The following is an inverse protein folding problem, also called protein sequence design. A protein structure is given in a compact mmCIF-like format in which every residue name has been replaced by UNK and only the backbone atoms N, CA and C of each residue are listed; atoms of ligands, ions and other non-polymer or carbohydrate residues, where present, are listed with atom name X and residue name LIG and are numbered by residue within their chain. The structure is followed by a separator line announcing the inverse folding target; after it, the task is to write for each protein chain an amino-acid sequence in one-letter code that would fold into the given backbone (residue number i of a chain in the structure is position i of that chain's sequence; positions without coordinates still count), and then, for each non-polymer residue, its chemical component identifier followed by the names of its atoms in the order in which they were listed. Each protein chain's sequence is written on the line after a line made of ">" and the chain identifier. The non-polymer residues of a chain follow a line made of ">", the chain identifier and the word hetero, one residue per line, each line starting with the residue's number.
data_IF_032037838250
#
_entry.id   IF_032037838250
#
_cell.length_a   1.000
_cell.length_b   1.000
_cell.length_c   1.000
_cell.angle_alpha   90.00
_cell.angle_beta   90.00
_cell.angle_gamma   90.00
#
_symmetry.space_group_name_H-M   'P 1'
#
loop_
_entity.id
_entity.type
_entity.pdbx_description
1 polymer ?
#
# COMPACT_ATOMS: atom_id res chain seq x y z
N UNK A 1 15.93 18.40 -25.13
CA UNK A 1 16.89 16.93 -24.88
C UNK A 1 15.84 15.68 -24.88
N UNK A 2 16.13 14.93 -25.90
CA UNK A 2 14.86 13.73 -25.88
C UNK A 2 15.63 12.78 -24.20
N UNK A 3 15.32 12.60 -23.64
CA UNK A 3 15.50 11.90 -22.43
C UNK A 3 15.82 10.63 -22.85
N UNK A 4 16.46 9.83 -22.19
CA UNK A 4 16.66 8.59 -22.06
C UNK A 4 15.27 7.58 -21.61
N UNK A 5 14.21 7.13 -22.11
CA UNK A 5 13.12 6.56 -21.72
C UNK A 5 13.37 5.17 -20.60
N UNK A 6 13.19 5.59 -19.48
CA UNK A 6 12.99 4.29 -18.32
C UNK A 6 12.38 2.91 -19.00
N UNK A 7 13.47 2.22 -19.33
CA UNK A 7 13.52 0.49 -19.50
C UNK A 7 12.56 -0.20 -18.27
N UNK A 8 11.86 -0.94 -18.02
CA UNK A 8 10.92 -1.52 -17.10
C UNK A 8 11.02 -2.85 -16.86
N UNK A 9 11.29 -3.60 -16.27
CA UNK A 9 11.22 -5.20 -16.35
C UNK A 9 10.18 -5.42 -14.90
N UNK A 10 9.12 -6.07 -15.07
CA UNK A 10 8.07 -6.70 -13.95
C UNK A 10 8.33 -8.05 -13.89
N UNK A 11 8.40 -8.56 -12.24
CA UNK A 11 8.38 -9.37 -11.76
C UNK A 11 7.31 -9.66 -10.60
N UNK A 12 5.88 -10.50 -11.78
CA UNK A 12 5.11 -11.05 -11.27
C UNK A 12 4.02 -11.01 -12.49
N UNK A 13 3.19 -12.04 -13.25
CA UNK A 13 2.49 -11.49 -14.18
C UNK A 13 1.05 -11.70 -13.60
N UNK A 14 0.96 -11.80 -12.69
CA UNK A 14 -0.35 -11.84 -12.01
C UNK A 14 -1.42 -10.85 -12.40
N UNK A 15 -2.69 -10.63 -11.63
CA UNK A 15 -3.40 -9.48 -11.62
C UNK A 15 -3.18 -8.13 -11.15
N UNK A 16 -2.53 -8.19 -10.04
CA UNK A 16 -1.35 -6.69 -9.71
C UNK A 16 -0.35 -6.47 -11.00
N UNK A 17 0.80 -7.36 -11.47
CA UNK A 17 1.63 -6.96 -12.31
C UNK A 17 1.28 -6.75 -13.69
N UNK A 18 -0.31 -7.49 -14.18
CA UNK A 18 -1.15 -7.06 -15.45
C UNK A 18 -1.72 -5.91 -15.38
N UNK A 19 -2.06 -5.04 -14.06
CA UNK A 19 -2.40 -3.77 -13.78
C UNK A 19 -1.13 -2.96 -14.26
N UNK A 20 0.00 -2.96 -13.66
CA UNK A 20 1.15 -2.07 -13.47
C UNK A 20 1.69 -2.06 -15.33
N UNK A 21 1.49 -3.29 -15.79
CA UNK A 21 2.34 -3.27 -17.17
C UNK A 21 0.68 -2.28 -17.92
N UNK A 22 -0.65 -2.17 -17.88
CA UNK A 22 -1.39 -1.70 -18.64
C UNK A 22 -1.11 -0.23 -18.02
N UNK A 23 -1.03 0.40 -17.00
CA UNK A 23 -0.23 1.91 -16.96
C UNK A 23 0.88 2.19 -17.26
N UNK A 24 1.91 1.21 -17.01
CA UNK A 24 3.13 1.53 -18.11
C UNK A 24 2.98 1.96 -19.46
N UNK A 25 2.09 0.65 -19.92
CA UNK A 25 2.11 0.95 -21.53
C UNK A 25 1.29 2.35 -21.66
N UNK A 26 0.70 2.85 -21.04
CA UNK A 26 0.20 4.25 -21.51
C UNK A 26 1.35 5.04 -21.23
N UNK A 27 2.43 5.08 -20.39
CA UNK A 27 3.29 5.69 -20.57
C UNK A 27 4.61 6.12 -21.45
N UNK A 28 4.23 5.03 -22.63
CA UNK A 28 5.23 4.77 -23.92
C UNK A 28 6.28 5.81 -24.08
N UNK A 29 5.96 7.19 -23.93
CA UNK A 29 6.43 8.31 -24.24
C UNK A 29 7.92 8.51 -23.20
N UNK A 30 7.25 7.93 -21.94
CA UNK A 30 7.97 8.21 -20.87
C UNK A 30 8.95 7.10 -20.48
N UNK A 31 8.27 5.93 -20.82
CA UNK A 31 9.14 4.26 -20.48
C UNK A 31 9.54 3.24 -21.53
N UNK A 32 10.07 2.27 -21.34
CA UNK A 32 9.53 0.81 -22.41
C UNK A 32 9.15 -0.28 -21.52
N UNK A 33 8.12 -0.92 -21.52
CA UNK A 33 8.50 -2.30 -20.46
C UNK A 33 9.21 -3.29 -21.01
N UNK A 34 10.07 -3.58 -20.96
CA UNK A 34 11.59 -4.53 -21.68
C UNK A 34 11.45 -5.73 -21.17
N UNK A 35 11.08 -6.75 -20.06
CA UNK A 35 11.14 -7.55 -19.56
C UNK A 35 10.25 -7.85 -18.44
N UNK A 36 9.45 -9.33 -18.61
CA UNK A 36 8.70 -9.69 -17.87
C UNK A 36 9.03 -11.47 -17.06
N UNK A 37 8.91 -11.58 -15.69
CA UNK A 37 8.82 -13.00 -15.95
C UNK A 37 8.04 -13.33 -14.45
N UNK A 38 7.31 -14.88 -14.54
CA UNK A 38 6.40 -15.34 -13.92
C UNK A 38 6.96 -16.93 -13.40
N UNK A 39 6.48 -16.90 -12.08
CA UNK A 39 6.55 -18.41 -11.67
C UNK A 39 5.28 -19.58 -12.77
N UNK A 40 4.51 -18.69 -13.31
CA UNK A 40 4.02 -19.52 -14.35
C UNK A 40 4.01 -18.70 -15.77
N UNK A 41 5.39 -18.85 -16.27
CA UNK A 41 5.61 -18.80 -17.79
C UNK A 41 4.80 -18.09 -19.18
N UNK A 42 3.76 -19.48 -19.19
CA UNK A 42 2.72 -18.83 -20.07
C UNK A 42 1.69 -17.30 -19.45
N UNK A 43 1.71 -17.07 -18.54
CA UNK A 43 1.34 -16.09 -17.94
C UNK A 43 1.99 -14.31 -17.91
N UNK A 44 3.17 -15.15 -17.92
CA UNK A 44 4.09 -13.83 -18.29
C UNK A 44 4.16 -13.57 -20.23
N UNK A 45 4.12 -14.85 -20.92
CA UNK A 45 4.10 -14.31 -22.06
C UNK A 45 2.99 -14.03 -22.41
N UNK A 46 1.34 -14.57 -21.94
CA UNK A 46 -0.15 -13.84 -22.46
C UNK A 46 0.31 -12.14 -22.22
N UNK A 47 1.00 -11.93 -20.92
CA UNK A 47 1.51 -10.10 -20.68
C UNK A 47 1.79 -9.64 -21.84
N UNK A 48 3.26 -9.93 -22.33
CA UNK A 48 3.99 -9.75 -22.96
C UNK A 48 3.57 -9.24 -24.39
N UNK A 49 2.28 -10.24 -24.32
CA UNK A 49 1.99 -10.06 -26.28
C UNK A 49 1.05 -9.37 -26.32
N UNK A 50 0.34 -9.30 -24.69
CA UNK A 50 -0.46 -8.01 -24.90
C UNK A 50 0.32 -6.75 -24.56
N UNK A 51 1.00 -6.85 -24.17
CA UNK A 51 1.53 -5.07 -23.68
C UNK A 51 2.44 -4.87 -24.99
N UNK A 52 3.17 -5.71 -25.23
CA UNK A 52 4.47 -5.30 -26.47
C UNK A 52 5.84 -5.72 -25.66
N UNK A 53 6.16 -6.34 -24.63
CA UNK A 53 6.68 -6.52 -23.76
C UNK A 53 7.92 -7.32 -24.41
N UNK A 54 9.21 -7.33 -24.97
CA UNK A 54 10.12 -7.73 -25.45
C UNK A 54 10.91 -8.94 -24.77
N UNK A 55 10.82 -9.17 -23.50
CA UNK A 55 11.65 -10.25 -23.24
C UNK A 55 10.49 -10.87 -22.01
N UNK A 56 10.47 -12.15 -21.94
CA UNK A 56 10.09 -13.54 -21.43
C UNK A 56 10.92 -14.01 -20.95
N UNK A 57 11.42 -13.43 -19.57
CA UNK A 57 12.27 -14.86 -18.79
C UNK A 57 12.08 -15.31 -17.70
N UNK A 58 12.87 -16.58 -17.30
CA UNK A 58 12.58 -17.64 -16.69
C UNK A 58 12.57 -17.42 -15.03
N UNK A 59 13.81 -16.18 -15.16
CA UNK A 59 13.48 -15.91 -13.72
C UNK A 59 13.76 -14.66 -13.32
N UNK A 60 13.06 -14.35 -11.69
CA UNK A 60 13.53 -13.30 -11.42
C UNK A 60 15.13 -12.49 -11.72
N UNK A 61 15.81 -13.23 -11.20
CA UNK A 61 17.20 -13.47 -10.97
C UNK A 61 17.78 -12.40 -12.23
N UNK A 62 17.32 -13.56 -13.55
CA UNK A 62 17.87 -13.14 -14.81
C UNK A 62 17.07 -11.68 -15.25
N UNK A 63 15.89 -11.29 -14.75
CA UNK A 63 15.39 -10.35 -15.20
C UNK A 63 16.11 -8.87 -14.43
N UNK A 64 16.33 -9.24 -13.17
CA UNK A 64 16.93 -8.64 -12.31
C UNK A 64 18.66 -8.07 -12.96
N UNK A 65 19.34 -9.02 -13.40
CA UNK A 65 20.65 -8.91 -14.19
C UNK A 65 20.41 -8.60 -15.61
N UNK A 66 19.44 -8.34 -16.07
CA UNK A 66 19.17 -7.93 -17.54
C UNK A 66 19.83 -6.38 -17.29
N UNK A 67 20.91 -6.02 -18.78
CA UNK A 67 21.22 -4.86 -19.04
C UNK A 67 20.87 -3.88 -19.77
N UNK A 68 19.48 -4.22 -20.31
CA UNK A 68 18.46 -2.84 -20.53
C UNK A 68 17.66 -2.73 -19.70
N UNK A 69 17.42 -3.39 -18.36
CA UNK A 69 16.24 -2.85 -17.49
C UNK A 69 16.99 -1.64 -16.70
N UNK A 70 16.43 -0.65 -16.38
CA UNK A 70 16.89 0.46 -15.12
C UNK A 70 15.80 0.26 -14.22
N UNK A 71 14.19 -0.22 -14.30
CA UNK A 71 13.79 -0.36 -13.18
C UNK A 71 12.98 -1.55 -13.01
N UNK A 72 12.81 -2.15 -11.72
CA UNK A 72 11.93 -3.33 -11.43
C UNK A 72 10.57 -2.59 -10.85
N UNK A 73 9.52 -3.89 -11.41
CA UNK A 73 7.86 -3.58 -10.38
C UNK A 73 7.73 -5.08 -10.02
N UNK A 74 8.27 -4.92 -8.98
CA UNK A 74 7.79 -6.40 -8.04
C UNK A 74 6.35 -6.30 -7.33
N UNK A 75 5.26 -7.38 -7.83
CA UNK A 75 4.07 -7.54 -7.53
C UNK A 75 3.87 -9.37 -7.90
N UNK A 76 4.70 -9.69 -6.75
CA UNK A 76 4.45 -11.50 -6.32
C UNK A 76 3.71 -11.62 -5.11
N UNK A 77 3.39 -12.36 -4.22
CA UNK A 77 3.41 -12.58 -3.05
C UNK A 77 4.03 -12.10 -2.05
N UNK A 78 3.54 -11.63 -0.57
CA UNK A 78 4.27 -10.59 0.36
C UNK A 78 6.02 -11.24 0.63
N UNK A 79 5.23 -12.56 0.90
CA UNK A 79 6.99 -13.44 1.38
C UNK A 79 8.29 -13.25 0.42
N UNK A 80 7.60 -12.65 -0.70
CA UNK A 80 9.28 -12.67 -2.26
C UNK A 80 9.51 -11.53 -1.60
N UNK A 81 8.74 -9.84 -1.38
CA UNK A 81 8.92 -8.89 -1.42
C UNK A 81 10.50 -8.66 -1.42
N UNK A 82 10.55 -9.14 -0.28
CA UNK A 82 12.03 -8.85 0.67
C UNK A 82 13.46 -9.25 0.28
N UNK A 83 13.56 -9.98 -0.27
CA UNK A 83 14.79 -10.81 -1.05
C UNK A 83 14.85 -10.38 -2.21
N UNK A 84 14.07 -10.09 -3.38
CA UNK A 84 13.71 -9.64 -4.64
C UNK A 84 13.74 -8.10 -4.55
N UNK A 85 13.60 -7.34 -3.28
CA UNK A 85 13.63 -5.39 -3.54
C UNK A 85 15.02 -5.40 -3.17
N UNK A 86 15.67 -6.21 -2.16
CA UNK A 86 16.83 -6.47 -2.10
C UNK A 86 18.23 -6.72 -2.80
N UNK A 87 17.77 -7.72 -3.76
CA UNK A 87 18.81 -7.90 -5.03
C UNK A 87 18.49 -6.65 -6.17
N UNK A 88 17.44 -6.59 -6.82
CA UNK A 88 17.31 -5.05 -7.49
C UNK A 88 18.02 -4.37 -6.82
N UNK A 89 18.10 -3.94 -5.81
CA UNK A 89 18.91 -2.50 -5.25
C UNK A 89 20.27 -2.67 -5.03
N UNK A 90 20.08 -4.11 -4.59
CA UNK A 90 22.08 -4.55 -4.80
C UNK A 90 22.32 -4.39 -6.17
N UNK A 91 21.67 -4.57 -6.73
CA UNK A 91 22.05 -5.06 -8.86
C UNK A 91 21.76 -3.28 -9.44
N UNK A 92 21.42 -2.16 -8.90
CA UNK A 92 21.76 -0.98 -9.13
C UNK A 92 19.91 -0.29 -10.15
N UNK A 93 19.25 -1.51 -9.63
CA UNK A 93 17.85 -1.09 -10.10
C UNK A 93 16.86 -0.22 -9.24
N UNK A 94 16.46 0.78 -9.94
CA UNK A 94 15.22 1.28 -8.87
C UNK A 94 13.50 0.22 -8.98
N UNK A 95 13.23 0.55 -8.15
CA UNK A 95 12.32 -0.96 -7.61
C UNK A 95 11.08 0.16 -7.40
N UNK A 96 9.83 -0.36 -7.92
CA UNK A 96 8.79 -0.02 -7.29
C UNK A 96 8.17 -1.34 -6.86
N UNK A 97 8.10 -1.43 -5.64
CA UNK A 97 7.21 -2.65 -4.87
C UNK A 97 5.74 -2.13 -4.31
N UNK A 98 5.43 -3.57 -4.43
CA UNK A 98 3.41 -3.89 -4.05
C UNK A 98 3.82 -3.98 -2.50
N UNK A 99 2.87 -3.27 -2.33
CA UNK A 99 2.33 -2.90 -0.69
C UNK A 99 1.71 -4.77 -0.58
N UNK A 100 1.72 -4.92 1.05
CA UNK A 100 2.86 -4.13 2.03
C UNK A 100 4.67 -4.69 1.86
N UNK A 101 4.87 -3.30 1.99
CA UNK A 101 6.55 -3.95 1.84
C UNK A 101 6.81 -4.81 2.26
N UNK A 102 6.88 -5.62 3.13
CA UNK A 102 7.55 -6.98 3.57
C UNK A 102 6.33 -7.68 3.88
N UNK A 103 6.61 -9.21 4.46
CA UNK A 103 5.90 -9.71 5.35
C UNK A 103 5.98 -9.27 6.58
N UNK A 104 6.82 -8.88 7.46
CA UNK A 104 6.78 -8.49 8.85
C UNK A 104 7.85 -7.25 8.82
N UNK A 105 7.89 -6.57 9.98
CA UNK A 105 9.05 -5.38 10.34
C UNK A 105 10.41 -5.35 10.49
N UNK A 106 10.79 -6.99 10.56
CA UNK A 106 12.30 -7.55 10.31
C UNK A 106 12.60 -7.49 8.69
N UNK A 107 11.65 -7.65 8.10
CA UNK A 107 12.18 -8.14 6.66
C UNK A 107 11.70 -6.08 6.07
N UNK A 108 10.66 -5.81 6.42
CA UNK A 108 10.44 -4.05 6.29
C UNK A 108 12.11 -3.61 6.44
N UNK A 109 13.02 -3.38 7.42
CA UNK A 109 13.97 -3.21 7.78
C UNK A 109 15.11 -3.59 7.23
N UNK A 110 15.39 -4.84 6.63
CA UNK A 110 15.75 -4.77 5.52
C UNK A 110 16.15 -4.56 4.26
N UNK A 111 15.03 -4.67 3.90
CA UNK A 111 14.83 -3.55 2.91
C UNK A 111 15.32 -1.94 2.96
N UNK A 112 14.62 -1.41 4.18
CA UNK A 112 14.95 0.31 4.71
C UNK A 112 16.54 0.35 4.16
N UNK A 113 17.26 -0.77 4.95
CA UNK A 113 18.81 -0.88 5.13
C UNK A 113 19.25 -1.04 4.34
N UNK A 114 19.03 -1.89 3.04
CA UNK A 114 19.48 -1.75 1.42
C UNK A 114 18.94 -0.77 0.81
N UNK A 115 18.01 -0.17 0.82
CA UNK A 115 17.21 1.36 0.38
C UNK A 115 18.68 2.50 0.70
N UNK A 116 19.24 2.38 2.10
CA UNK A 116 20.26 3.32 2.32
C UNK A 116 21.60 3.42 1.85
N UNK A 117 21.64 2.12 1.39
CA UNK A 117 23.08 1.84 0.57
C UNK A 117 23.31 1.74 -0.85
N UNK A 118 22.24 2.84 -1.58
CA UNK A 118 22.37 2.88 -3.14
C UNK A 118 21.84 4.23 -3.42
N UNK A 119 21.76 4.65 -4.09
CA UNK A 119 21.21 5.49 -5.13
C UNK A 119 19.84 5.41 -5.91
N UNK A 120 19.38 4.66 -5.70
CA UNK A 120 18.19 4.12 -6.50
C UNK A 120 16.79 4.35 -5.78
N UNK A 121 15.79 4.77 -6.35
CA UNK A 121 14.55 5.09 -6.08
C UNK A 121 14.21 3.96 -5.38
N UNK A 122 13.14 3.50 -4.04
CA UNK A 122 12.13 2.42 -3.61
C UNK A 122 11.01 3.18 -3.71
N UNK A 123 10.55 3.00 -4.21
CA UNK A 123 8.86 3.13 -3.65
C UNK A 123 7.82 2.57 -4.00
N UNK A 124 7.16 2.32 -2.23
CA UNK A 124 6.22 1.42 -2.08
C UNK A 124 4.78 1.88 -3.31
N UNK A 125 3.90 1.08 -3.66
CA UNK A 125 2.68 1.15 -4.65
C UNK A 125 1.38 1.62 -3.20
N UNK A 126 1.50 2.76 -2.67
CA UNK A 126 0.54 3.17 -1.96
C UNK A 126 -0.15 4.14 -2.98
N UNK A 127 -0.94 3.52 -3.80
CA UNK A 127 -2.33 3.98 -4.70
C UNK A 127 -3.02 5.02 -4.42
N UNK A 128 -3.48 4.78 -3.46
CA UNK A 128 -4.73 5.93 -2.28
C UNK A 128 -3.94 7.13 -2.06
N UNK A 129 -2.94 7.37 -2.00
CA UNK A 129 -2.13 8.79 -1.74
C UNK A 129 -2.53 9.21 -3.07
N UNK A 130 -2.75 8.58 -4.49
CA UNK A 130 -2.88 9.53 -5.77
C UNK A 130 -4.66 9.35 -5.89
N UNK A 131 -5.73 8.89 -5.26
CA UNK A 131 -6.68 9.04 -5.34
C UNK A 131 -7.27 10.96 -5.48
N UNK A 132 -8.12 11.11 -6.10
CA UNK A 132 -8.16 12.94 -6.40
C UNK A 132 -8.69 13.44 -5.24
N UNK A 133 -9.74 12.52 -3.84
CA UNK A 133 -9.97 12.98 -3.46
C UNK A 133 -9.34 13.21 -1.67
N UNK A 134 -8.28 12.43 -2.00
CA UNK A 134 -7.03 12.19 -1.05
C UNK A 134 -5.85 13.46 -1.28
N UNK A 135 -5.87 13.58 -2.29
CA UNK A 135 -5.11 14.90 -2.73
C UNK A 135 -5.61 16.23 -2.23
N UNK A 136 -7.23 16.53 -2.46
CA UNK A 136 -7.63 17.82 -2.70
C UNK A 136 -7.24 17.91 -0.85
N UNK A 137 -8.01 16.89 0.04
CA UNK A 137 -7.30 17.13 0.89
C UNK A 137 -6.40 17.19 1.40
N UNK A 138 -5.11 16.49 1.20
CA UNK A 138 -3.62 17.08 1.59
C UNK A 138 -3.14 18.36 1.11
N UNK A 139 -3.69 18.71 0.09
CA UNK A 139 -3.79 20.05 -0.26
C UNK A 139 -3.89 21.44 0.44
N UNK A 140 -5.45 21.08 0.91
CA UNK A 140 -5.68 22.07 2.23
C UNK A 140 -5.29 21.47 3.51
N UNK A 141 -4.63 20.73 3.65
CA UNK A 141 -3.69 20.42 4.98
C UNK A 141 -2.42 21.22 4.87
N UNK A 142 -1.70 21.10 3.49
CA UNK A 142 -0.13 21.79 3.01
C UNK A 142 -0.92 23.25 3.36
N UNK A 143 -1.94 23.83 3.08
CA UNK A 143 -2.48 25.28 3.16
C UNK A 143 -2.32 25.83 4.35
N UNK A 144 -2.53 24.55 5.60
CA UNK A 144 -2.91 24.96 6.69
C UNK A 144 -4.34 25.05 7.49
N UNK A 145 -5.18 24.88 6.46
CA UNK A 145 -6.85 25.13 6.79
C UNK A 145 -7.35 24.55 7.72
N UNK A 146 -6.50 23.13 7.94
CA UNK A 146 -7.07 22.22 8.84
C UNK A 146 -6.51 22.40 10.40
N UNK A 147 -5.31 23.33 10.34
CA UNK A 147 -4.31 23.53 11.39
C UNK A 147 -3.83 22.43 12.07
N UNK A 148 -3.44 22.27 13.33
CA UNK A 148 -2.62 21.16 13.80
C UNK A 148 -3.86 19.68 13.67
N UNK A 149 -3.49 18.45 12.96
CA UNK A 149 -4.57 17.36 13.43
C UNK A 149 -3.74 17.05 14.43
N UNK A 150 -4.78 16.61 15.56
CA UNK A 150 -4.76 15.77 17.19
C UNK A 150 -4.66 14.80 17.17
N UNK A 151 -5.98 14.35 16.17
CA UNK A 151 -6.79 13.05 16.03
C UNK A 151 -7.03 12.96 15.51
N UNK A 152 -7.26 11.17 14.50
CA UNK A 152 -7.83 10.23 12.65
C UNK A 152 -8.43 9.24 13.51
N UNK A 153 -9.51 9.02 12.76
CA UNK A 153 -9.78 7.43 12.74
C UNK A 153 -9.67 7.13 11.18
N UNK A 154 -9.79 6.04 10.84
CA UNK A 154 -9.94 5.36 9.54
C UNK A 154 -10.16 3.93 9.92
N UNK A 155 -10.76 3.49 8.68
CA UNK A 155 -11.15 1.86 8.37
C UNK A 155 -11.35 2.09 6.90
N UNK A 156 -11.76 0.25 6.89
CA UNK A 156 -11.98 0.18 6.06
C UNK A 156 -13.38 -2.03 5.95
N UNK A 157 -14.00 -1.60 5.82
CA UNK A 157 -15.33 -2.84 6.41
C UNK A 157 -15.50 -3.17 5.19
N UNK A 158 -15.71 -4.53 5.08
CA UNK A 158 -16.33 -5.20 4.11
C UNK A 158 -17.21 -6.54 4.53
N UNK A 159 -18.76 -6.52 4.46
CA UNK A 159 -19.73 -7.33 5.47
C UNK A 159 -19.21 -8.85 4.13
N UNK A 160 -18.62 -8.81 3.15
CA UNK A 160 -18.80 -10.57 3.03
C UNK A 160 -17.38 -10.27 1.50
N UNK A 161 -15.78 -10.38 1.92
CA UNK A 161 -14.96 -10.00 1.17
C UNK A 161 -13.76 -10.36 1.54
N UNK A 162 -13.83 -12.00 1.95
CA UNK A 162 -12.88 -12.68 2.49
C UNK A 162 -12.31 -12.80 0.68
N UNK A 163 -11.18 -12.93 0.43
CA UNK A 163 -10.17 -12.68 -1.39
C UNK A 163 -9.57 -14.02 -1.18
N UNK A 164 -10.45 -15.10 -2.16
CA UNK A 164 -9.73 -16.37 -2.24
C UNK A 164 -9.27 -17.09 -0.86
N UNK A 165 -10.28 -17.84 -0.49
CA UNK A 165 -10.21 -18.33 0.57
C UNK A 165 -9.34 -19.44 0.45
N UNK A 166 -8.13 -20.17 1.56
CA UNK A 166 -7.37 -21.48 1.50
C UNK A 166 -6.47 -21.03 0.52
N UNK A 167 -6.04 -19.86 0.13
CA UNK A 167 -4.81 -19.78 -1.02
C UNK A 167 -4.05 -18.70 -0.25
N UNK A 168 -2.41 -18.52 -0.71
CA UNK A 168 -1.54 -17.43 0.02
C UNK A 168 -2.69 -16.47 0.61
N UNK A 169 -3.46 -15.63 0.57
CA UNK A 169 -3.70 -14.22 0.69
C UNK A 169 -4.42 -14.83 2.48
N UNK A 170 -4.66 -16.17 2.14
CA UNK A 170 -5.55 -16.32 3.82
C UNK A 170 -4.43 -17.19 4.34
N UNK A 171 -3.01 -17.77 4.60
CA UNK A 171 -2.28 -18.10 5.27
C UNK A 171 -1.13 -17.17 5.40
N UNK A 172 -0.94 -16.86 6.84
CA UNK A 172 -0.23 -16.19 7.38
C UNK A 172 1.19 -16.40 6.77
N UNK A 173 1.78 -17.54 6.74
CA UNK A 173 3.28 -17.51 6.15
C UNK A 173 3.62 -16.80 4.65
N UNK A 174 2.78 -16.49 4.12
CA UNK A 174 2.44 -16.03 2.43
C UNK A 174 2.15 -14.59 2.70
N UNK A 175 1.24 -14.78 3.53
CA UNK A 175 0.47 -13.27 3.33
C UNK A 175 0.83 -12.02 4.32
N UNK A 176 1.76 -12.45 5.72
CA UNK A 176 2.10 -12.09 6.70
C UNK A 176 0.68 -11.64 7.68
N UNK A 177 -0.69 -12.15 6.78
CA UNK A 177 -1.82 -11.64 8.00
C UNK A 177 -3.52 -11.29 7.22
N UNK A 178 -4.40 -11.39 7.70
CA UNK A 178 -5.52 -11.38 7.06
C UNK A 178 -5.78 -9.67 6.19
N UNK A 179 -7.28 -9.08 6.83
CA UNK A 179 -7.22 -7.73 6.25
C UNK A 179 -6.34 -6.46 7.21
N UNK A 180 -5.93 -6.67 7.83
CA UNK A 180 -4.84 -5.71 8.59
C UNK A 180 -3.79 -5.84 7.51
N UNK A 181 -3.00 -6.66 6.78
CA UNK A 181 -2.13 -6.30 6.35
C UNK A 181 -2.57 -6.21 4.32
N UNK A 182 -3.69 -6.63 4.12
CA UNK A 182 -4.51 -6.21 2.78
C UNK A 182 -5.03 -4.94 2.49
N UNK A 183 -5.81 -4.66 3.20
CA UNK A 183 -6.75 -3.32 2.97
C UNK A 183 -6.25 -1.87 4.23
N UNK A 184 -5.63 -2.84 5.77
CA UNK A 184 -5.51 -2.27 6.57
C UNK A 184 -4.42 -1.25 6.15
N UNK A 185 -3.40 -1.68 5.70
CA UNK A 185 -1.97 -1.13 5.10
C UNK A 185 -2.44 0.32 4.72
N UNK A 186 -3.31 0.11 3.37
CA UNK A 186 -3.87 1.06 2.59
C UNK A 186 -4.25 2.42 3.50
N UNK A 187 -5.12 2.10 4.78
CA UNK A 187 -5.64 3.27 5.53
C UNK A 187 -4.41 3.41 6.44
N UNK A 188 -4.21 2.95 7.21
CA UNK A 188 -2.80 2.97 7.74
C UNK A 188 -2.20 4.22 6.83
N UNK A 189 -1.34 3.74 5.89
CA UNK A 189 -0.64 4.67 5.25
C UNK A 189 -1.11 5.92 4.60
N UNK A 190 -2.37 5.73 4.34
CA UNK A 190 -3.02 6.62 3.91
C UNK A 190 -3.83 8.14 4.85
N UNK A 191 -3.42 7.56 6.40
CA UNK A 191 -3.81 8.17 7.35
C UNK A 191 -2.42 8.74 8.11
N UNK A 192 -1.91 8.16 7.92
CA UNK A 192 -0.51 8.39 8.50
C UNK A 192 0.06 9.82 7.68
N UNK A 193 -0.07 9.38 6.10
CA UNK A 193 0.68 10.57 5.16
C UNK A 193 -0.66 11.90 5.22
N UNK A 194 -1.52 11.72 4.90
CA UNK A 194 -2.59 12.88 5.65
C UNK A 194 -2.49 13.64 7.25
N UNK A 195 -1.83 12.82 8.52
CA UNK A 195 -1.30 13.06 9.44
C UNK A 195 -0.24 14.16 9.37
N UNK A 196 0.71 14.04 8.07
CA UNK A 196 1.80 14.17 8.12
C UNK A 196 3.30 13.21 8.38
N UNK A 197 2.98 12.06 8.75
CA UNK A 197 3.72 11.03 8.52
C UNK A 197 4.10 11.33 9.91
N UNK A 198 3.69 11.65 11.21
CA UNK A 198 3.55 11.53 12.64
C UNK A 198 4.26 10.37 13.24
N UNK A 199 5.05 10.21 13.65
CA UNK A 199 6.49 9.05 14.42
C UNK A 199 5.18 8.15 15.23
N UNK A 200 5.21 6.89 15.11
CA UNK A 200 4.07 6.06 16.23
C UNK A 200 5.01 5.81 17.39
N UNK A 201 4.59 5.34 18.08
CA UNK A 201 5.13 5.02 19.32
C UNK A 201 4.72 4.14 20.38
N UNK A 202 3.67 3.54 20.19
CA UNK A 202 2.69 3.09 20.81
C UNK A 202 1.73 2.77 20.11
N UNK A 203 1.17 0.86 20.46
CA UNK A 203 -0.20 0.47 19.47
C UNK A 203 -0.78 -0.34 20.51
N UNK A 204 -2.26 0.14 20.41
CA UNK A 204 -2.83 -1.05 21.43
C UNK A 204 -3.66 -1.94 20.38
N UNK A 205 -4.16 -3.20 19.84
CA UNK A 205 -4.81 -3.01 18.81
C UNK A 205 -5.32 -4.92 19.10
N UNK A 206 -6.54 -5.30 18.86
CA UNK A 206 -7.04 -6.95 18.73
C UNK A 206 -7.26 -7.20 17.17
N UNK A 207 -7.00 -8.49 17.33
CA UNK A 207 -7.49 -9.38 16.17
C UNK A 207 -8.87 -10.12 16.34
N UNK A 208 -9.58 -10.31 15.18
CA UNK A 208 -10.73 -11.91 15.36
C UNK A 208 -10.62 -12.40 14.04
N UNK A 209 -11.05 -13.54 14.23
CA UNK A 209 -11.07 -14.79 13.00
C UNK A 209 -12.14 -15.32 13.46
N UNK A 210 -13.60 -14.67 13.02
CA UNK A 210 -14.83 -15.12 13.24
C UNK A 210 -15.31 -15.70 11.88
N UNK A 211 -15.32 -15.25 11.02
CA UNK A 211 -15.89 -15.87 9.60
C UNK A 211 -14.94 -17.03 8.94
N UNK A 212 -13.80 -16.43 8.56
CA UNK A 212 -12.89 -17.52 8.24
C UNK A 212 -12.69 -18.43 8.65
N UNK A 213 -12.56 -18.90 9.47
CA UNK A 213 -12.30 -20.15 9.83
C UNK A 213 -13.54 -21.34 9.45
N UNK A 214 -14.77 -20.37 9.44
CA UNK A 214 -15.81 -21.40 9.46
C UNK A 214 -16.55 -21.22 8.16
N UNK A 215 -15.34 -21.07 6.84
CA UNK A 215 -15.61 -20.39 5.54
C UNK A 215 -17.43 -19.57 4.91
N UNK A 216 -16.86 -18.75 6.05
CA UNK A 216 -17.93 -17.54 5.76
C UNK A 216 -17.45 -16.52 5.58
N UNK A 217 -18.23 -15.52 5.24
CA UNK A 217 -17.98 -14.38 4.18
C UNK A 217 -16.75 -14.12 3.15
N UNK A 218 -16.62 -15.28 2.44
CA UNK A 218 -16.41 -15.52 1.35
C UNK A 218 -16.70 -14.45 0.28
N UNK A 219 -15.38 -13.78 -0.61
CA UNK A 219 -15.75 -12.33 -1.19
C UNK A 219 -15.87 -12.80 -2.80
N UNK A 220 -15.87 -12.10 -3.96
CA UNK A 220 -15.65 -13.08 -5.43
C UNK A 220 -14.56 -12.57 -5.83
N UNK A 221 -13.51 -11.88 -4.90
CA UNK A 221 -12.13 -11.39 -5.69
C UNK A 221 -11.46 -12.94 -4.93
N UNK A 222 -10.98 -13.59 -6.19
CA UNK A 222 -10.07 -14.98 -6.15
C UNK A 222 -10.80 -16.08 -6.27
N UNK A 223 -10.78 -17.38 -6.93
CA UNK A 223 -11.49 -18.64 -6.60
C UNK A 223 -11.01 -19.34 -5.56
N UNK A 224 -11.58 -19.49 -4.16
CA UNK A 224 -11.37 -20.50 -3.07
C UNK A 224 -10.69 -21.77 -3.30
N UNK A 225 -9.63 -21.74 -2.53
CA UNK A 225 -9.06 -23.13 -1.97
C UNK A 225 -9.95 -24.12 -1.07
N UNK A 226 -10.64 -24.95 -1.09
CA UNK A 226 -11.41 -25.43 -0.27
C UNK A 226 -10.47 -26.75 0.67
N UNK A 227 -9.38 -27.04 0.20
CA UNK A 227 -8.52 -28.12 0.66
C UNK A 227 -7.11 -26.75 1.40
N UNK A 228 -7.34 -25.77 1.31
CA UNK A 228 -6.35 -24.73 1.95
C UNK A 228 -6.79 -24.32 3.53
N UNK A 229 -5.58 -23.70 3.94
CA UNK A 229 -5.68 -23.11 5.23
C UNK A 229 -6.17 -21.69 5.21
N UNK A 230 -6.74 -21.12 6.21
CA UNK A 230 -7.11 -20.23 6.63
C UNK A 230 -6.54 -19.91 8.41
N UNK A 231 -5.54 -19.28 8.42
CA UNK A 231 -5.05 -19.15 9.48
C UNK A 231 -4.72 -17.93 10.00
N UNK A 232 -5.06 -16.65 9.28
CA UNK A 232 -5.27 -15.22 9.76
C UNK A 232 -6.14 -14.59 9.58
N UNK A 233 -6.35 -13.40 10.72
CA UNK A 233 -7.57 -12.27 11.32
C UNK A 233 -8.70 -12.44 9.89
N UNK A 234 -9.93 -11.84 10.72
CA UNK A 234 -10.87 -11.83 9.47
C UNK A 234 -11.45 -9.85 9.80
N UNK A 235 -11.13 -9.82 11.35
CA UNK A 235 -11.33 -8.20 11.24
C UNK A 235 -10.00 -7.85 12.36
N UNK A 236 -9.60 -6.43 12.32
CA UNK A 236 -8.91 -6.04 13.00
C UNK A 236 -9.14 -4.76 14.05
N UNK A 237 -8.78 -4.08 15.01
CA UNK A 237 -8.68 -3.15 15.33
C UNK A 237 -7.50 -2.45 16.10
N UNK A 238 -7.15 -0.99 16.14
CA UNK A 238 -5.98 -0.44 16.85
C UNK A 238 -6.36 0.63 17.29
N UNK A 239 -5.51 1.16 18.34
CA UNK A 239 -5.28 2.44 18.35
C UNK A 239 -3.90 2.73 18.89
N UNK A 240 -3.54 3.89 17.90
CA UNK A 240 -1.63 3.70 17.47
C UNK A 240 -2.19 5.17 18.32
N UNK A 241 -1.08 5.22 19.01
CA UNK A 241 -0.10 6.86 19.99
C UNK A 241 1.25 7.13 18.83
N UNK A 242 1.22 8.95 18.68
CA UNK A 242 2.21 9.42 17.88
C UNK A 242 2.98 9.99 18.96
N UNK A 243 4.37 10.49 18.84
CA UNK A 243 5.49 10.86 19.30
C UNK A 243 4.58 12.26 19.94
N UNK A 244 4.31 12.99 18.85
CA UNK A 244 3.90 14.07 19.14
C UNK A 244 2.34 14.62 20.04
N UNK A 245 2.29 13.15 20.18
CA UNK A 245 0.30 12.83 21.11
C UNK A 245 -0.26 13.10 19.99
N UNK A 246 -0.63 12.97 19.34
CA UNK A 246 -1.22 12.53 18.51
C UNK A 246 -1.79 11.21 18.23
N UNK A 247 -2.88 10.79 18.04
CA UNK A 247 -3.54 9.27 18.07
C UNK A 247 -4.54 8.69 16.80
N UNK A 248 -4.20 8.02 16.46
CA UNK A 248 -4.75 7.28 14.96
C UNK A 248 -5.92 5.63 15.94
N UNK A 249 -7.04 5.88 15.14
CA UNK A 249 -8.50 4.85 15.70
C UNK A 249 -8.22 4.19 13.89
N UNK A 250 -7.78 2.60 13.91
CA UNK A 250 -7.95 2.21 12.73
C UNK A 250 -8.58 0.69 12.80
N UNK A 251 -9.57 0.64 12.28
CA UNK A 251 -10.64 -0.46 12.25
C UNK A 251 -11.09 -1.33 10.76
N UNK A 252 -10.28 -2.46 10.64
CA UNK A 252 -10.82 -2.86 9.36
C UNK A 252 -11.48 -4.74 9.61
N UNK A 253 -11.66 -4.99 8.59
CA UNK A 253 -12.29 -6.14 8.31
C UNK A 253 -12.88 -6.54 6.44
N UNK A 254 -12.20 -7.90 6.33
CA UNK A 254 -12.64 -8.57 5.12
C UNK A 254 -14.26 -9.22 5.63
N UNK A 255 -14.36 -9.42 6.58
CA UNK A 255 -15.87 -10.06 7.16
C UNK A 255 -16.64 -9.26 7.97
N UNK A 256 -17.76 -8.52 8.05
CA UNK A 256 -18.41 -8.29 9.54
C UNK A 256 -19.96 -8.04 9.41
N UNK A 257 -20.51 -7.88 10.36
CA UNK A 257 -22.07 -7.90 10.76
C UNK A 257 -22.25 -6.07 10.53
N UNK A 258 -22.01 -5.35 9.62
CA UNK A 258 -22.06 -3.88 9.66
C UNK A 258 -23.55 -3.50 8.54
N UNK A 259 -23.77 -2.10 9.10
CA UNK A 259 -24.26 -1.69 8.26
C UNK A 259 -24.03 -0.68 6.44
N UNK A 260 -22.66 -0.97 7.09
CA UNK A 260 -21.54 -0.17 5.63
C UNK A 260 -21.46 -1.38 5.14
N UNK A 261 -20.64 -1.32 4.05
CA UNK A 261 -19.88 -2.75 3.01
C UNK A 261 -19.29 -1.68 2.06
N UNK A 262 -17.97 -2.17 1.74
CA UNK A 262 -17.12 -1.90 1.00
C UNK A 262 -16.45 -0.30 0.92
N UNK A 263 -16.62 -0.15 1.77
CA UNK A 263 -16.34 1.59 1.88
C UNK A 263 -15.17 1.99 2.77
N UNK A 264 -13.89 2.46 1.86
CA UNK A 264 -13.10 3.22 2.97
C UNK A 264 -13.27 4.32 3.63
N UNK A 265 -12.47 4.75 4.87
CA UNK A 265 -12.95 6.01 5.49
C UNK A 265 -11.52 6.39 6.15
N UNK A 266 -12.16 7.60 6.36
CA UNK A 266 -10.70 8.48 6.85
C UNK A 266 -11.60 9.91 7.52
N UNK A 267 -11.47 10.49 8.99
CA UNK A 267 -11.72 11.65 9.49
C UNK A 267 -11.01 12.13 10.27
N UNK A 268 -10.21 13.30 9.57
CA UNK A 268 -9.21 14.17 10.37
C UNK A 268 -9.71 15.16 11.31
N UNK A 269 -9.48 15.34 12.70
CA UNK A 269 -9.69 16.36 13.61
C UNK A 269 -8.63 17.48 13.59
N UNK A 270 -8.64 17.97 13.30
CA UNK A 270 -7.91 19.64 13.17
C UNK A 270 -8.51 20.69 13.95
N UNK A 271 -7.22 21.79 14.87
CA UNK A 271 -7.85 22.85 15.82
C UNK A 271 -8.87 23.82 14.54
N UNK A 272 -8.41 23.53 13.69
CA UNK A 272 -8.88 24.92 12.48
C UNK A 272 -9.76 24.23 11.44
N UNK A 273 -9.74 23.04 11.39
CA UNK A 273 -10.71 22.18 10.59
C UNK A 273 -10.99 21.04 10.83
N UNK A 274 -11.56 20.38 10.05
CA UNK A 274 -11.48 18.76 10.09
C UNK A 274 -11.71 18.15 7.96
N UNK A 275 -11.07 16.35 8.30
CA UNK A 275 -11.61 16.07 6.39
C UNK A 275 -12.27 14.72 7.01
N UNK A 276 -12.77 14.83 5.72
CA UNK A 276 -13.51 13.43 5.86
C UNK A 276 -13.28 12.79 4.31
N UNK A 277 -13.17 11.99 4.49
CA UNK A 277 -12.91 11.29 2.89
C UNK A 277 -14.21 9.85 3.35
N UNK A 278 -14.57 9.15 2.23
CA UNK A 278 -15.35 8.26 2.25
C UNK A 278 -15.21 7.24 0.34
N UNK A 279 -14.34 6.63 0.30
CA UNK A 279 -14.72 6.46 -0.96
C UNK A 279 -14.37 7.16 -1.74
N UNK A 280 -15.19 7.73 -3.22
CA UNK A 280 -15.07 8.92 -4.35
C UNK A 280 -15.25 10.27 -3.45
N UNK A 281 -16.02 10.21 -2.52
CA UNK A 281 -16.22 11.12 -1.67
C UNK A 281 -15.27 12.17 -0.69
N UNK A 282 -15.37 13.09 -0.44
CA UNK A 282 -15.10 13.66 0.66
C UNK A 282 -15.77 15.11 1.44
N UNK A 283 -15.35 15.31 2.43
CA UNK A 283 -15.80 16.60 2.93
C UNK A 283 -14.62 17.30 3.87
N UNK A 284 -14.34 18.80 3.71
CA UNK A 284 -13.90 19.59 4.82
C UNK A 284 -14.61 20.19 5.01
N UNK A 285 -14.37 20.05 6.67
CA UNK A 285 -15.39 20.39 8.01
C UNK A 285 -14.80 21.94 8.78
N UNK A 286 -15.61 22.87 8.54
CA UNK A 286 -15.01 24.32 9.22
C UNK A 286 -15.85 24.40 10.01
N UNK A 287 -15.55 26.02 10.64
CA UNK A 287 -16.22 26.92 11.49
C UNK A 287 -15.96 28.38 10.74
N UNK A 288 -16.93 28.91 10.11
CA UNK A 288 -17.11 30.65 9.65
C UNK A 288 -18.35 31.26 10.05
N UNK A 289 -17.99 32.33 10.26
CA UNK A 289 -19.06 33.32 11.01
C UNK A 289 -19.84 32.97 11.98
N UNK A 290 -19.29 32.32 13.21
CA UNK A 290 -19.74 31.42 14.41
C UNK A 290 -20.44 30.28 13.78
N UNK A 291 -20.24 30.00 12.58
CA UNK A 291 -21.20 28.38 12.13
C UNK A 291 -20.51 27.17 11.36
N UNK A 292 -21.07 26.16 11.60
CA UNK A 292 -20.71 25.23 10.87
C UNK A 292 -20.25 25.49 9.15
N UNK A 293 -19.06 25.05 8.86
CA UNK A 293 -19.68 25.11 7.18
C UNK A 293 -18.38 23.73 6.51
N UNK A 294 -19.51 23.57 5.40
CA UNK A 294 -19.32 22.16 5.03
C UNK A 294 -18.67 22.41 3.32
N UNK A 295 -17.24 21.61 2.92
CA UNK A 295 -16.81 21.70 1.82
C UNK A 295 -16.99 20.55 1.12
N UNK A 296 -17.97 19.87 -0.10
CA UNK A 296 -18.03 18.94 -0.49
C UNK A 296 -16.92 18.63 -1.65
N UNK A 297 -15.92 17.43 -1.35
CA UNK A 297 -15.27 17.33 -2.41
C UNK A 297 -15.39 16.02 -3.43
N UNK A 298 -15.31 16.12 -4.23
CA UNK A 298 -15.49 14.84 -5.31
C UNK A 298 -14.54 14.73 -6.30
N UNK A 299 -14.77 13.09 -6.80
CA UNK A 299 -13.61 13.07 -8.01
C UNK A 299 -14.09 13.90 -9.22
N UNK A 300 -12.79 14.01 -9.72
CA UNK A 300 -13.44 14.72 -11.25
C UNK A 300 -13.66 14.27 -12.30
N UNK A 301 -14.73 14.16 -12.86
CA UNK A 301 -15.24 13.50 -14.44
C UNK A 301 -14.46 13.17 -15.42
N UNK A 302 -13.44 14.23 -15.92
CA UNK A 302 -12.14 13.64 -15.87
C UNK A 302 -10.86 13.31 -15.47
N UNK A 303 -10.98 11.68 -14.48
CA UNK A 303 -9.75 11.17 -13.69
C UNK A 303 -8.71 10.45 -14.40
N UNK A 304 -7.25 11.07 -14.63
CA UNK A 304 -6.69 9.82 -15.19
C UNK A 304 -6.33 8.27 -14.22
N UNK A 305 -7.23 8.13 -13.30
CA UNK A 305 -6.98 7.09 -12.16
C UNK A 305 -5.32 7.27 -11.04
N UNK A 306 -5.51 6.85 -10.48
CA UNK A 306 -4.28 7.37 -9.45
C UNK A 306 -3.42 6.05 -9.42
N UNK A 307 -3.91 5.16 -10.06
CA UNK A 307 -2.46 4.47 -10.73
C UNK A 307 -1.91 4.27 -11.64
N UNK A 308 -2.51 5.35 -12.56
CA UNK A 308 -1.81 5.95 -13.62
C UNK A 308 -0.81 7.13 -13.14
N UNK A 309 -1.53 7.86 -12.25
CA UNK A 309 -0.18 8.91 -11.36
C UNK A 309 0.79 8.46 -10.55
N UNK A 310 0.51 7.57 -9.96
CA UNK A 310 1.63 6.80 -9.25
C UNK A 310 2.72 6.04 -10.48
N UNK A 311 2.09 5.49 -10.95
CA UNK A 311 3.08 5.29 -12.37
C UNK A 311 3.75 6.62 -13.06
N UNK A 312 3.35 7.46 -13.31
CA UNK A 312 4.28 8.95 -13.77
C UNK A 312 5.17 9.33 -12.55
N UNK A 313 4.30 9.35 -11.17
CA UNK A 313 5.48 9.59 -10.37
C UNK A 313 6.41 8.89 -9.96
N UNK A 314 6.59 7.55 -10.21
CA UNK A 314 7.29 6.82 -9.68
C UNK A 314 8.80 7.17 -10.89
N UNK A 315 8.32 7.31 -12.20
CA UNK A 315 9.63 8.07 -13.81
C UNK A 315 9.64 9.68 -13.25
N UNK A 316 9.19 10.25 -12.67
CA UNK A 316 9.67 11.34 -12.18
C UNK A 316 10.59 11.61 -11.15
N UNK A 317 10.33 10.71 -10.17
CA UNK A 317 11.36 10.27 -8.57
C UNK A 317 12.52 9.87 -8.94
N UNK A 318 12.57 8.55 -10.46
CA UNK A 318 13.67 8.30 -11.09
C UNK A 318 14.44 9.19 -11.46
N UNK A 319 13.87 10.27 -12.39
CA UNK A 319 14.28 11.18 -13.49
C UNK A 319 15.00 12.23 -12.49
N UNK A 320 14.51 12.40 -11.95
CA UNK A 320 14.82 13.89 -10.54
C UNK A 320 15.71 13.06 -9.63
N UNK A 321 15.77 12.10 -9.59
CA UNK A 321 16.92 11.17 -8.39
C UNK A 321 16.13 11.85 -6.65
N UNK A 322 15.04 12.04 -6.39
CA UNK A 322 14.28 12.31 -5.65
C UNK A 322 13.39 11.48 -4.57
N UNK A 323 13.79 11.39 -3.36
CA UNK A 323 12.84 10.56 -2.43
C UNK A 323 11.14 10.35 -2.70
N UNK A 324 10.73 9.31 -2.88
CA UNK A 324 9.36 9.25 -3.30
C UNK A 324 8.83 9.53 -1.83
N UNK A 325 7.61 10.12 -2.46
CA UNK A 325 6.36 10.30 -0.88
C UNK A 325 6.15 9.06 -0.11
N UNK A 326 6.11 7.84 -0.72
CA UNK A 326 5.81 6.69 -0.54
C UNK A 326 7.24 5.87 -0.36
N UNK A 327 7.91 6.22 0.39
CA UNK A 327 9.56 5.72 0.63
C UNK A 327 9.58 4.50 1.47
N UNK A 328 10.94 3.91 1.55
CA UNK A 328 11.35 2.60 2.24
C UNK A 328 10.75 2.96 3.97
N UNK A 329 11.16 4.54 4.05
CA UNK A 329 10.72 4.66 5.28
C UNK A 329 9.36 4.45 5.33
N UNK A 330 8.24 5.04 5.20
CA UNK A 330 7.18 5.19 5.04
C UNK A 330 6.18 3.41 4.91
N UNK A 331 6.91 2.32 4.37
CA UNK A 331 6.94 1.32 3.75
C UNK A 331 7.39 0.51 5.59
N UNK A 332 8.07 0.99 6.01
CA UNK A 332 9.13 0.36 7.18
C UNK A 332 8.15 0.66 8.38
N UNK A 333 7.51 2.06 8.49
CA UNK A 333 6.88 2.36 9.51
C UNK A 333 5.22 1.71 9.68
N UNK A 334 5.12 1.54 8.32
CA UNK A 334 3.53 0.69 7.93
C UNK A 334 4.04 -0.65 8.96
N UNK A 335 4.99 -1.57 8.57
CA UNK A 335 4.99 -2.49 8.71
C UNK A 335 5.62 -2.76 10.14
N UNK A 336 6.13 -2.02 10.84
CA UNK A 336 6.38 -2.28 12.42
C UNK A 336 5.09 -1.85 13.20
N UNK A 337 3.96 -0.85 12.78
CA UNK A 337 2.84 -0.52 13.37
C UNK A 337 1.52 -2.20 13.35
N UNK A 338 1.54 -2.31 11.72
CA UNK A 338 1.34 -3.61 11.89
C UNK A 338 1.90 -4.90 12.86
N UNK A 339 3.00 -5.04 12.85
CA UNK A 339 3.47 -6.35 13.58
C UNK A 339 2.72 -5.62 14.94
N UNK A 340 3.26 -4.38 15.47
CA UNK A 340 3.05 -4.05 16.68
C UNK A 340 0.81 -4.60 17.38
N UNK A 341 0.24 -4.12 16.05
CA UNK A 341 -0.69 -4.81 16.29
C UNK A 341 -1.26 -5.82 16.39
N UNK A 342 -0.50 -6.83 15.47
CA UNK A 342 -0.82 -8.39 16.34
C UNK A 342 -0.34 -8.93 17.08
N UNK A 343 1.81 -8.41 17.63
CA UNK A 343 1.96 -8.45 19.15
C UNK A 343 0.67 -7.99 19.92
N UNK A 344 0.33 -6.85 20.06
CA UNK A 344 -0.26 -6.62 21.31
C UNK A 344 -1.90 -7.53 21.54
N UNK A 345 -2.22 -7.58 20.21
CA UNK A 345 -3.72 -8.31 20.12
C UNK A 345 -3.27 -10.34 20.77
N UNK A 346 -1.92 -10.51 20.62
CA UNK A 346 -1.46 -11.89 21.24
C UNK A 346 -1.17 -12.02 22.67
N UNK A 347 -0.92 -10.58 22.90
CA UNK A 347 -0.06 -10.36 24.27
C UNK A 347 -1.53 -9.78 25.17
N UNK A 348 -2.17 -9.03 24.93
CA UNK A 348 -3.09 -8.13 25.83
C UNK A 348 -2.81 -7.04 26.09
N UNK A 349 -1.68 -6.48 26.09
CA UNK A 349 -1.00 -5.14 26.36
C UNK A 349 -0.57 -4.45 25.07
N UNK A 350 -0.45 -3.23 25.50
CA UNK A 350 0.37 -2.08 24.79
C UNK A 350 1.75 -2.77 24.61
N UNK A 351 2.12 -2.38 23.29
CA UNK A 351 3.34 -2.48 22.35
C UNK A 351 3.78 -1.17 22.21
N UNK A 352 5.05 -1.30 22.81
CA UNK A 352 5.76 -0.05 22.22
C UNK A 352 6.86 -0.36 21.22
N UNK A 353 6.95 0.62 20.27
CA UNK A 353 7.44 0.58 19.13
C UNK A 353 9.17 1.18 18.88
N UNK A 354 10.14 0.23 19.20
CA UNK A 354 11.25 0.24 19.14
C UNK A 354 11.90 0.65 18.00
N UNK A 355 12.24 1.94 17.42
CA UNK A 355 13.30 2.83 17.19
C UNK A 355 14.84 3.20 16.70
N UNK A 356 14.90 2.31 17.68
CA UNK A 356 16.66 1.83 17.89
C UNK A 356 17.37 1.72 16.85
N UNK A 357 18.61 1.98 16.26
CA UNK A 357 19.19 1.67 15.01
C UNK A 357 18.38 1.64 13.86
N UNK A 358 17.61 2.58 13.77
CA UNK A 358 17.30 3.04 12.58
C UNK A 358 17.44 4.31 12.11
#
# INVERSE_FOLDING_TARGET
>A
MNESKVKIGIIGAGNIGGVHAAQFSRLGEECELTAITDAFRPQAAKRAEKHRIKHVLDTPDELIKHPEVDAVIIGVPNQYHADLAIKALKAGKHVLLEKPMALNGTEARRIYEASRQTDKVLMVSHQMRFESVPMMIKEQIDRGELGRIYTAKTGWYRRKGIPGWGTWFTRMNESGGGPLIDIGVHMLDLALYLMGNPKPVSVYGATYAEFGPKQRGIGTWGKPNWNGVFDVEDLATALIKMEDGTALSLEVSWAVHMDTDNTPFIHLMGTEGGASYRGETGKLLMERFDRPFEVELKKPEEDEGERLRLSRYFLECIREGKEPMSSAWTGLTNNMVLDAIYESSRTGHEVRLDWSGI
#
